data_IF_366010136104
#
_entry.id   IF_366010136104
#
_cell.length_a   1.000
_cell.length_b   1.000
_cell.length_c   1.000
_cell.angle_alpha   90.00
_cell.angle_beta   90.00
_cell.angle_gamma   90.00
#
_symmetry.space_group_name_H-M   'P 1'
#
loop_
_entity.id
_entity.type
_entity.pdbx_description
1 polymer ?
#
# COMPACT_ATOMS: atom_id res chain seq x y z
N UNK A 1 9.34 2.89 1.12
CA UNK A 1 8.06 2.48 1.82
C UNK A 1 7.75 2.37 3.67
N UNK A 2 8.23 1.30 4.37
CA UNK A 2 7.63 1.47 5.49
C UNK A 2 8.60 3.06 6.32
N UNK A 3 9.66 3.64 5.74
CA UNK A 3 9.96 4.75 6.43
C UNK A 3 9.17 5.93 5.84
N UNK A 4 8.84 6.01 4.52
CA UNK A 4 7.98 7.01 3.85
C UNK A 4 6.45 6.71 4.46
N UNK A 5 5.95 5.62 5.01
CA UNK A 5 4.99 5.40 5.77
C UNK A 5 4.74 6.12 7.15
N UNK A 6 6.28 5.75 7.72
CA UNK A 6 5.80 6.01 9.29
C UNK A 6 7.08 7.60 9.76
N UNK A 7 8.07 7.63 8.92
CA UNK A 7 8.58 8.50 9.52
C UNK A 7 8.46 9.50 8.61
N UNK A 8 7.53 10.04 7.46
CA UNK A 8 7.60 11.26 6.41
C UNK A 8 5.70 11.23 6.23
N UNK A 9 5.33 10.36 7.07
CA UNK A 9 3.65 10.33 7.34
C UNK A 9 3.06 10.71 5.91
N UNK A 10 3.47 9.53 4.93
CA UNK A 10 2.65 10.07 3.43
C UNK A 10 1.48 9.93 3.43
N UNK A 11 0.84 8.96 4.82
CA UNK A 11 -0.84 8.78 4.36
C UNK A 11 -1.45 9.32 5.85
N UNK A 12 -0.58 10.26 6.60
CA UNK A 12 -0.79 10.32 7.61
C UNK A 12 -0.38 10.29 8.51
N UNK A 13 -0.36 10.05 10.05
CA UNK A 13 0.36 9.75 11.05
C UNK A 13 0.17 8.55 11.53
N UNK A 14 0.82 7.36 11.55
CA UNK A 14 1.30 5.99 11.89
C UNK A 14 1.21 5.85 13.55
N UNK A 15 0.57 5.37 14.35
CA UNK A 15 0.67 4.71 15.43
C UNK A 15 0.98 3.62 15.66
N UNK A 16 0.50 2.88 14.56
CA UNK A 16 1.10 0.79 14.82
C UNK A 16 0.93 0.46 13.38
N UNK A 17 1.56 -0.25 12.61
CA UNK A 17 1.81 -1.02 11.67
C UNK A 17 2.04 -2.52 12.34
N UNK A 18 1.36 -3.35 11.49
CA UNK A 18 2.01 -4.73 11.40
C UNK A 18 2.18 -5.17 9.76
N UNK A 19 2.95 -6.35 9.81
CA UNK A 19 3.28 -5.95 7.99
C UNK A 19 3.55 -7.88 7.97
N UNK A 20 3.19 -8.47 6.95
CA UNK A 20 3.45 -9.87 6.13
C UNK A 20 3.98 -10.01 4.89
N UNK A 21 5.30 -11.19 4.71
CA UNK A 21 5.63 -11.28 3.63
C UNK A 21 5.25 -12.82 3.70
N UNK A 22 4.68 -12.64 1.99
CA UNK A 22 4.14 -14.11 1.62
C UNK A 22 4.30 -14.07 -0.20
N UNK A 23 4.70 -15.62 0.12
CA UNK A 23 4.98 -15.60 -1.93
C UNK A 23 3.68 -15.39 -2.79
N UNK A 24 3.43 -14.84 -3.67
CA UNK A 24 2.18 -15.04 -4.52
C UNK A 24 2.28 -15.98 -5.40
N UNK A 25 1.39 -16.37 -5.77
CA UNK A 25 1.18 -18.29 -6.53
C UNK A 25 2.45 -18.06 -7.23
N UNK A 26 2.98 -17.11 -8.07
CA UNK A 26 4.29 -16.80 -9.20
C UNK A 26 5.65 -16.74 -8.58
N UNK A 27 5.65 -16.25 -7.45
CA UNK A 27 7.09 -16.40 -6.79
C UNK A 27 7.34 -15.36 -6.58
N UNK A 28 6.44 -14.16 -6.96
CA UNK A 28 6.57 -13.18 -6.34
C UNK A 28 6.48 -12.37 -4.92
N UNK A 29 7.58 -11.72 -3.97
CA UNK A 29 7.13 -11.36 -2.57
C UNK A 29 6.13 -10.28 -2.82
N UNK A 30 4.92 -10.25 -1.89
CA UNK A 30 3.75 -9.54 -2.14
C UNK A 30 3.54 -9.29 -0.44
N UNK A 31 3.88 -8.60 -0.02
CA UNK A 31 3.54 -7.85 1.13
C UNK A 31 2.18 -7.00 1.33
N UNK A 32 1.52 -7.72 2.86
CA UNK A 32 0.36 -7.38 3.19
C UNK A 32 0.36 -6.07 4.65
N UNK A 33 0.36 -5.23 4.01
CA UNK A 33 0.42 -3.67 5.46
C UNK A 33 -0.66 -3.68 5.77
N UNK A 34 -0.17 -3.43 7.17
CA UNK A 34 -2.21 -2.74 7.47
C UNK A 34 -1.73 -1.60 8.92
N UNK A 35 -1.94 -0.86 8.32
CA UNK A 35 -1.60 0.81 9.17
C UNK A 35 -2.61 1.49 10.05
N UNK A 36 -2.46 1.81 11.55
CA UNK A 36 -3.28 1.85 12.08
C UNK A 36 -2.53 3.63 12.29
N UNK A 37 -3.92 4.37 11.77
CA UNK A 37 -3.58 6.27 12.05
C UNK A 37 -3.91 6.59 12.89
N UNK A 38 -3.08 7.72 13.66
CA UNK A 38 -4.25 8.81 14.58
C UNK A 38 -4.92 8.96 14.22
N UNK A 39 -6.01 9.71 15.43
CA UNK A 39 -7.43 10.00 15.18
C UNK A 39 -7.41 11.15 14.28
N UNK A 40 -6.21 12.15 14.25
CA UNK A 40 -6.21 13.32 13.15
C UNK A 40 -5.60 13.20 12.12
N UNK A 41 -5.48 12.08 11.63
CA UNK A 41 -5.39 11.24 10.14
C UNK A 41 -5.79 9.98 10.07
N UNK A 42 -7.25 10.36 10.26
CA UNK A 42 -8.44 9.27 9.65
C UNK A 42 -8.79 10.37 8.77
N UNK A 43 -9.18 9.02 7.83
CA UNK A 43 -9.91 9.79 6.72
C UNK A 43 -11.64 9.53 7.11
N UNK A 44 -12.41 10.17 6.78
CA UNK A 44 -13.60 10.36 7.28
C UNK A 44 -14.76 10.16 6.48
N UNK A 45 -14.63 10.33 4.66
CA UNK A 45 -15.15 9.86 3.53
C UNK A 45 -14.67 9.00 2.30
N UNK A 46 -15.75 8.64 2.03
CA UNK A 46 -15.51 7.82 0.95
C UNK A 46 -14.53 8.26 -0.33
N UNK A 47 -14.82 9.58 -0.34
CA UNK A 47 -14.13 10.64 -1.37
C UNK A 47 -12.67 11.02 -1.04
N UNK A 48 -12.91 10.43 -0.01
CA UNK A 48 -10.88 11.12 0.85
C UNK A 48 -10.44 9.49 0.89
N UNK A 49 -10.72 8.24 0.60
CA UNK A 49 -10.06 7.40 0.53
C UNK A 49 -9.83 6.93 -1.25
N UNK A 50 -10.82 7.16 -1.75
CA UNK A 50 -11.12 7.37 -3.21
C UNK A 50 -9.15 8.23 -3.76
N UNK A 51 -9.42 9.07 -3.24
CA UNK A 51 -8.33 9.97 -3.44
C UNK A 51 -6.46 9.48 -3.31
N UNK A 52 -6.90 8.15 -2.24
CA UNK A 52 -5.15 8.34 -2.24
C UNK A 52 -5.15 7.08 -2.51
N UNK A 53 -6.43 5.82 -2.72
CA UNK A 53 -6.08 4.75 -2.26
C UNK A 53 -6.43 3.97 -3.89
N UNK A 54 -5.58 3.84 -4.78
CA UNK A 54 -5.96 3.12 -6.30
C UNK A 54 -5.81 1.84 -6.77
N UNK A 55 -6.18 1.25 -7.96
CA UNK A 55 -5.47 -0.10 -8.29
C UNK A 55 -5.57 -0.28 -9.80
N UNK A 56 -4.38 -0.45 -9.65
CA UNK A 56 -3.62 -0.02 -11.17
C UNK A 56 -3.30 -1.46 -11.84
N UNK A 57 -3.66 -1.42 -13.16
CA UNK A 57 -3.27 -2.80 -14.03
C UNK A 57 -1.67 -2.50 -14.36
N UNK A 58 -0.18 -3.53 -13.51
CA UNK A 58 0.87 -2.88 -14.55
C UNK A 58 0.96 -2.39 -15.75
N UNK A 59 2.00 -1.69 -16.27
CA UNK A 59 2.08 -1.46 -17.86
C UNK A 59 3.01 -2.93 -18.12
N UNK A 60 2.70 -3.55 -19.45
CA UNK A 60 3.65 -4.85 -19.99
C UNK A 60 4.53 -4.09 -20.28
N UNK A 61 5.14 -3.33 -20.94
CA UNK A 61 6.45 -3.22 -21.21
C UNK A 61 7.14 -2.44 -20.53
N UNK A 62 6.73 -1.51 -19.15
CA UNK A 62 7.63 -0.89 -18.34
C UNK A 62 7.67 -1.99 -17.20
N UNK A 63 6.91 -3.17 -16.53
CA UNK A 63 7.02 -4.03 -15.49
C UNK A 63 5.96 -5.46 -16.08
N UNK A 64 6.79 -5.92 -17.22
CA UNK A 64 6.01 -7.34 -17.89
C UNK A 64 5.92 -8.22 -16.34
N UNK A 65 6.97 -8.21 -15.38
CA UNK A 65 6.99 -9.24 -14.09
C UNK A 65 5.80 -8.58 -13.40
N UNK A 66 5.48 -8.38 -13.28
CA UNK A 66 4.19 -7.71 -12.29
C UNK A 66 2.98 -7.66 -13.39
N UNK A 67 3.03 -7.32 -14.44
CA UNK A 67 1.85 -7.71 -15.74
C UNK A 67 1.87 -8.96 -15.56
N UNK A 68 2.48 -9.63 -16.03
CA UNK A 68 2.17 -11.53 -16.26
C UNK A 68 1.57 -11.63 -14.98
N UNK A 69 1.83 -11.88 -13.44
CA UNK A 69 1.25 -11.98 -11.86
C UNK A 69 -0.15 -11.40 -12.10
N UNK A 70 -0.74 -10.45 -12.71
CA UNK A 70 -2.24 -10.54 -12.37
C UNK A 70 -3.06 -11.39 -13.15
#
# INVERSE_FOLDING_TARGET
LLKDLCEKHCLGKVVMFVYVIKFQKRGLLHAHILLILSQDSMLHSADDYDSIVSAEIPDPNVHPLAYETV
#
